data_IF_183377693739
#
_entry.id   IF_183377693739
#
_cell.length_a   1.000
_cell.length_b   1.000
_cell.length_c   1.000
_cell.angle_alpha   90.00
_cell.angle_beta   90.00
_cell.angle_gamma   90.00
#
_symmetry.space_group_name_H-M   'P 1'
#
loop_
_entity.id
_entity.type
_entity.pdbx_description
1 polymer ?
#
# COMPACT_ATOMS: atom_id res chain seq x y z
N UNK A 1 13.68 4.93 6.70
CA UNK A 1 13.25 3.66 6.68
C UNK A 1 14.34 2.56 6.33
N UNK A 2 15.17 2.71 5.63
CA UNK A 2 16.20 1.59 5.16
C UNK A 2 16.90 1.15 6.73
N UNK A 3 17.35 1.92 7.29
CA UNK A 3 18.28 1.39 8.70
C UNK A 3 17.34 0.64 9.23
N UNK A 4 15.72 0.91 9.15
CA UNK A 4 14.63 0.14 9.93
C UNK A 4 14.65 -1.17 9.67
N UNK A 5 15.14 -1.28 8.07
CA UNK A 5 14.55 -2.14 7.45
C UNK A 5 15.54 -3.32 7.24
N UNK A 6 16.71 -3.02 7.64
CA UNK A 6 17.88 -3.67 7.64
C UNK A 6 17.91 -4.92 8.57
N UNK A 7 17.25 -3.99 9.69
CA UNK A 7 17.16 -4.80 11.38
C UNK A 7 15.88 -5.47 11.19
N UNK A 8 14.83 -4.96 10.58
CA UNK A 8 13.50 -6.24 10.45
C UNK A 8 14.05 -7.25 9.55
N UNK A 9 14.65 -6.82 8.21
CA UNK A 9 15.02 -8.44 7.97
C UNK A 9 15.89 -9.72 8.56
N UNK A 10 17.13 -8.46 9.36
CA UNK A 10 17.62 -9.56 10.00
C UNK A 10 16.72 -10.49 11.04
N UNK A 11 15.77 -10.17 12.04
CA UNK A 11 15.46 -10.52 12.67
C UNK A 11 13.90 -11.63 12.16
N UNK A 12 13.89 -13.08 11.96
CA UNK A 12 13.14 -13.86 11.37
C UNK A 12 11.68 -13.31 11.97
N UNK A 13 11.14 -13.13 12.92
CA UNK A 13 10.06 -12.15 13.98
C UNK A 13 9.55 -11.23 13.43
N UNK A 14 10.47 -9.98 13.04
CA UNK A 14 10.24 -8.68 13.06
C UNK A 14 9.67 -8.99 11.70
N UNK A 15 10.50 -9.70 10.66
CA UNK A 15 10.56 -9.98 9.02
C UNK A 15 9.07 -10.70 8.95
N UNK A 16 8.51 -11.56 9.68
CA UNK A 16 7.48 -12.36 9.45
C UNK A 16 6.49 -11.34 9.43
N UNK A 17 6.05 -10.17 10.57
CA UNK A 17 5.72 -9.29 10.53
C UNK A 17 5.34 -8.52 9.51
N UNK A 18 6.45 -7.62 9.31
CA UNK A 18 6.51 -6.85 8.39
C UNK A 18 6.22 -7.06 7.02
N UNK A 19 6.10 -8.69 6.29
CA UNK A 19 5.45 -8.83 5.28
C UNK A 19 4.31 -9.34 5.26
N UNK A 20 3.79 -9.96 6.37
CA UNK A 20 2.55 -9.65 6.89
C UNK A 20 1.67 -8.63 6.98
N UNK A 21 2.47 -7.60 7.51
CA UNK A 21 1.99 -6.23 7.02
C UNK A 21 1.56 -5.60 6.12
N UNK A 22 2.93 -5.50 5.14
CA UNK A 22 3.17 -5.33 3.46
C UNK A 22 1.77 -6.22 3.48
N UNK A 23 1.20 -7.29 3.07
CA UNK A 23 0.39 -8.65 2.84
C UNK A 23 -0.81 -7.93 3.07
N UNK A 24 -1.27 -7.30 3.89
CA UNK A 24 -2.30 -6.53 4.62
C UNK A 24 -2.87 -5.56 4.01
N UNK A 25 -1.83 -4.79 4.09
CA UNK A 25 -2.09 -3.86 3.17
C UNK A 25 -1.98 -3.22 1.31
N UNK A 26 -2.03 -4.44 1.19
CA UNK A 26 -1.65 -4.99 -0.30
C UNK A 26 -3.62 -5.68 -0.62
N UNK A 27 -4.04 -6.25 0.18
CA UNK A 27 -5.34 -7.01 0.51
C UNK A 27 -6.08 -5.58 0.87
N UNK A 28 -5.88 -4.86 1.39
CA UNK A 28 -7.11 -3.40 1.67
C UNK A 28 -6.82 -2.78 0.42
N UNK A 29 -6.26 -2.15 -0.38
CA UNK A 29 -5.58 -2.01 -1.49
C UNK A 29 -6.53 -3.26 -2.35
N UNK A 30 -6.82 -4.08 -3.01
CA UNK A 30 -7.88 -5.29 -3.64
C UNK A 30 -8.62 -4.69 -2.88
N UNK A 31 -9.45 -4.50 -2.02
CA UNK A 31 -11.01 -4.44 -1.19
C UNK A 31 -11.04 -3.23 -1.69
N UNK A 32 -10.49 -2.05 -1.93
CA UNK A 32 -11.02 -0.75 -1.97
C UNK A 32 -10.93 -0.82 -3.50
N UNK A 33 -10.48 -0.94 -4.02
CA UNK A 33 -10.49 -1.39 -5.90
C UNK A 33 -11.79 -2.03 -5.91
N UNK A 34 -11.88 -3.18 -5.33
CA UNK A 34 -13.57 -4.25 -5.47
C UNK A 34 -14.22 -2.68 -5.08
N UNK A 35 -14.84 -2.30 -4.23
CA UNK A 35 -15.19 -1.95 -3.44
C UNK A 35 -16.00 -0.65 -4.16
N UNK A 36 -14.85 0.13 -5.18
CA UNK A 36 -15.23 1.27 -6.09
C UNK A 36 -15.65 0.75 -7.58
N UNK A 37 -16.23 -0.54 -7.67
CA UNK A 37 -17.09 -0.88 -8.65
C UNK A 37 -18.46 -0.33 -9.14
N UNK A 38 -18.73 0.34 -10.31
CA UNK A 38 -19.58 0.40 -10.48
C UNK A 38 -20.90 -1.29 -10.88
N UNK A 39 -22.13 -1.15 -10.13
CA UNK A 39 -22.77 -2.51 -10.34
C UNK A 39 -23.17 -3.01 -11.62
N UNK A 40 -22.88 -2.08 -12.61
CA UNK A 40 -22.52 -2.85 -13.65
C UNK A 40 -21.97 -2.57 -15.01
N UNK A 41 -21.49 -1.40 -14.93
CA UNK A 41 -20.25 -1.01 -16.23
C UNK A 41 -18.92 -0.94 -15.36
N UNK A 42 -18.40 -1.90 -14.93
CA UNK A 42 -17.21 -2.55 -14.26
C UNK A 42 -15.88 -2.77 -15.56
N UNK A 43 -15.41 -1.53 -15.65
CA UNK A 43 -14.10 -2.03 -17.10
C UNK A 43 -13.23 -2.90 -16.43
N UNK A 44 -12.40 -3.65 -17.51
CA UNK A 44 -11.88 -4.57 -17.46
C UNK A 44 -10.54 -4.32 -16.60
N UNK A 45 -9.89 -2.97 -16.89
CA UNK A 45 -8.77 -2.71 -15.80
C UNK A 45 -9.00 -2.56 -14.37
N UNK A 46 -10.19 -2.24 -14.01
CA UNK A 46 -10.12 -2.11 -12.42
C UNK A 46 -10.60 -3.62 -12.48
N UNK A 47 -10.95 -4.99 -12.88
CA UNK A 47 -11.04 -6.34 -12.36
C UNK A 47 -9.08 -6.85 -12.79
N UNK A 48 -8.85 -6.18 -13.51
CA UNK A 48 -7.20 -7.04 -13.74
C UNK A 48 -6.16 -6.20 -12.14
N UNK A 49 -6.90 -4.95 -11.94
CA UNK A 49 -6.14 -4.70 -11.08
C UNK A 49 -6.26 -4.67 -9.32
N UNK A 50 -7.49 -5.09 -8.74
CA UNK A 50 -7.95 -5.85 -8.07
C UNK A 50 -7.61 -7.08 -7.85
N UNK A 51 -7.47 -7.41 -9.15
CA UNK A 51 -6.62 -9.60 -8.70
C UNK A 51 -5.31 -9.74 -8.84
N UNK A 52 -4.83 -8.17 -9.24
CA UNK A 52 -2.65 -8.26 -8.81
C UNK A 52 -2.60 -7.77 -7.82
N UNK A 53 -3.41 -6.84 -7.02
CA UNK A 53 -3.60 -7.07 -5.47
C UNK A 53 -3.63 -7.48 -4.60
N UNK A 54 -4.40 -8.30 -5.23
CA UNK A 54 -5.01 -9.79 -4.41
C UNK A 54 -3.87 -10.55 -4.29
N UNK A 55 -3.63 -10.68 -5.82
CA UNK A 55 -1.97 -11.64 -6.38
C UNK A 55 -0.76 -11.00 -5.04
N UNK A 56 -0.78 -9.97 -4.81
CA UNK A 56 0.38 -9.15 -4.38
C UNK A 56 0.67 -9.79 -2.43
N UNK A 57 -0.91 -9.15 -2.09
CA UNK A 57 -1.31 -9.96 -1.01
C UNK A 57 -0.75 -11.34 -0.91
N UNK A 58 -1.54 -11.98 -1.00
CA UNK A 58 -1.20 -13.84 -1.78
C UNK A 58 0.26 -13.97 -1.77
N UNK A 59 1.13 -13.46 -2.46
CA UNK A 59 2.36 -13.81 -2.46
C UNK A 59 2.65 -13.57 -1.66
N UNK A 60 3.39 -11.88 -0.86
CA UNK A 60 3.74 -11.91 0.05
C UNK A 60 3.24 -12.56 1.41
N UNK A 61 2.53 -13.17 1.47
CA UNK A 61 2.29 -13.77 2.56
C UNK A 61 2.34 -15.54 2.35
N UNK A 62 2.85 -16.13 0.77
CA UNK A 62 3.70 -17.11 0.58
C UNK A 62 4.66 -17.16 0.84
N UNK A 63 5.76 -15.89 0.63
CA UNK A 63 7.05 -15.72 1.33
C UNK A 63 7.45 -16.25 2.75
N UNK A 64 6.47 -15.78 3.58
CA UNK A 64 6.73 -16.29 4.84
C UNK A 64 7.10 -17.47 5.30
N UNK A 65 6.70 -18.42 4.31
CA UNK A 65 7.30 -20.04 4.53
C UNK A 65 9.13 -20.03 4.19
N UNK A 66 9.01 -18.99 3.24
CA UNK A 66 10.80 -19.01 3.31
C UNK A 66 11.38 -18.71 4.90
N UNK A 67 10.64 -17.98 5.34
CA UNK A 67 11.27 -17.20 6.91
C UNK A 67 11.10 -18.49 7.64
N UNK A 68 10.25 -19.30 7.81
CA UNK A 68 9.40 -20.42 8.69
C UNK A 68 8.28 -21.00 8.47
N UNK A 69 7.91 -21.96 8.92
CA UNK A 69 6.43 -22.63 8.92
C UNK A 69 5.77 -21.95 10.15
N UNK A 70 4.21 -21.76 9.68
CA UNK A 70 3.28 -21.50 10.24
C UNK A 70 3.19 -20.06 10.95
N UNK A 71 4.47 -19.29 10.34
CA UNK A 71 4.13 -17.88 11.13
C UNK A 71 3.09 -17.05 10.38
N UNK A 72 2.25 -15.89 11.75
CA UNK A 72 1.33 -14.63 10.76
C UNK A 72 0.40 -15.37 10.29
N UNK A 73 -0.45 -16.43 11.20
CA UNK A 73 -1.44 -16.89 9.85
C UNK A 73 -2.70 -16.02 9.23
N UNK A 74 -2.58 -15.43 10.32
CA UNK A 74 -4.07 -13.77 10.13
C UNK A 74 -3.41 -12.90 9.70
N UNK A 75 -4.27 -11.81 9.63
CA UNK A 75 -3.98 -10.29 10.03
C UNK A 75 -4.46 -9.59 11.81
N UNK A 76 -4.13 -11.07 12.74
CA UNK A 76 -4.27 -10.79 13.91
C UNK A 76 -3.34 -9.28 14.46
N UNK A 77 -3.59 -8.79 15.20
CA UNK A 77 -2.77 -7.47 15.92
C UNK A 77 -1.57 -8.36 16.44
N UNK A 78 -1.35 -9.38 17.00
CA UNK A 78 0.08 -9.69 17.45
C UNK A 78 1.10 -10.23 15.78
N UNK A 79 0.80 -10.51 14.70
CA UNK A 79 0.98 -10.78 13.54
C UNK A 79 1.53 -9.89 12.60
N UNK A 80 1.31 -8.47 13.31
CA UNK A 80 0.95 -7.40 12.10
C UNK A 80 2.59 -6.52 13.29
N UNK A 81 3.13 -5.60 12.35
CA UNK A 81 3.71 -4.53 13.06
C UNK A 81 2.79 -3.17 12.91
N UNK A 82 2.65 -2.57 13.92
CA UNK A 82 2.20 -1.48 14.54
C UNK A 82 0.52 -1.56 13.69
N UNK A 83 -0.32 -2.79 14.03
CA UNK A 83 -1.60 -3.15 13.77
C UNK A 83 -2.43 -1.71 13.75
N UNK A 84 -2.69 -0.80 14.86
CA UNK A 84 -3.64 -0.22 14.38
C UNK A 84 -3.31 1.20 13.76
N UNK A 85 -2.13 1.26 13.45
CA UNK A 85 -1.73 2.26 12.68
C UNK A 85 -1.82 1.59 11.16
N UNK A 86 -0.98 0.73 10.96
CA UNK A 86 -1.29 -0.31 9.46
C UNK A 86 -2.66 -0.39 9.05
N UNK A 87 -3.55 -1.35 9.89
CA UNK A 87 -5.09 -1.50 9.92
C UNK A 87 -6.13 0.25 9.36
N UNK A 88 -5.11 0.99 9.89
CA UNK A 88 -6.21 2.08 9.27
C UNK A 88 -5.35 3.34 8.06
N UNK A 89 -4.50 2.71 7.75
CA UNK A 89 -3.64 3.61 6.73
C UNK A 89 -4.49 4.17 5.30
N UNK A 90 -4.91 2.93 4.75
CA UNK A 90 -5.72 3.32 4.12
C UNK A 90 -6.75 3.99 3.66
N UNK A 91 -7.57 3.39 4.97
CA UNK A 91 -8.79 4.09 4.98
C UNK A 91 -8.95 5.60 5.80
N UNK A 92 -8.17 5.95 6.19
CA UNK A 92 -7.85 7.70 6.90
C UNK A 92 -7.36 8.23 5.35
N UNK A 93 -6.57 7.82 4.66
CA UNK A 93 -6.52 8.12 3.43
C UNK A 93 -7.70 8.75 2.71
N UNK A 94 -8.84 7.46 2.52
CA UNK A 94 -9.97 7.38 1.67
C UNK A 94 -10.40 8.47 2.32
N UNK A 95 -10.72 8.58 3.81
CA UNK A 95 -11.69 9.85 4.43
C UNK A 95 -11.28 10.77 3.92
N UNK A 96 -9.93 11.43 4.10
CA UNK A 96 -9.11 12.59 4.34
C UNK A 96 -9.78 12.98 2.46
N UNK A 97 -9.29 11.86 1.45
CA UNK A 97 -9.63 12.72 -0.01
C UNK A 97 -11.34 12.79 -0.37
N UNK A 98 -11.85 11.39 0.08
CA UNK A 98 -13.36 11.94 -0.42
C UNK A 98 -13.94 13.44 0.29
N UNK A 99 -13.79 13.35 1.32
CA UNK A 99 -13.70 14.80 2.22
C UNK A 99 -13.18 16.03 1.30
N UNK A 100 -12.06 16.12 1.00
CA UNK A 100 -11.42 16.95 0.47
C UNK A 100 -12.11 17.26 -1.12
N UNK A 101 -12.78 16.01 -1.63
CA UNK A 101 -13.21 15.81 -3.41
C UNK A 101 -14.98 16.35 -2.96
N UNK A 102 -15.32 15.98 -1.86
CA UNK A 102 -16.74 16.60 -1.57
C UNK A 102 -16.75 17.96 -1.31
N UNK A 103 -15.83 18.78 -0.80
CA UNK A 103 -16.04 20.12 0.10
C UNK A 103 -15.53 20.84 -1.29
N UNK A 104 -14.04 20.58 -1.91
CA UNK A 104 -13.29 21.10 -2.66
C UNK A 104 -14.27 21.61 -4.13
N UNK A 105 -14.47 19.75 -4.63
CA UNK A 105 -14.95 20.05 -6.27
C UNK A 105 -16.10 19.57 -6.47
N UNK A 106 -17.07 19.39 -5.51
CA UNK A 106 -18.39 19.43 -5.22
C UNK A 106 -18.89 17.75 -5.63
N UNK A 107 -18.04 17.13 -5.73
CA UNK A 107 -18.18 15.31 -6.12
C UNK A 107 -19.11 14.96 -5.03
N UNK A 108 -20.37 13.83 -5.57
CA UNK A 108 -21.10 13.51 -5.14
C UNK A 108 -21.48 11.99 -5.50
N UNK A 109 -22.08 10.91 -4.73
CA UNK A 109 -22.57 9.72 -5.23
C UNK A 109 -21.42 8.84 -5.66
N UNK A 110 -21.71 7.96 -6.45
CA UNK A 110 -20.65 7.53 -7.51
C UNK A 110 -19.45 8.31 -7.95
N UNK A 111 -19.36 9.04 -8.70
CA UNK A 111 -18.59 10.25 -8.65
C UNK A 111 -17.41 10.60 -7.57
N UNK A 112 -18.09 10.71 -6.60
CA UNK A 112 -16.98 10.81 -5.39
C UNK A 112 -16.26 9.62 -5.08
N UNK A 113 -16.45 8.70 -5.23
CA UNK A 113 -16.45 7.33 -4.98
C UNK A 113 -15.31 6.80 -5.50
N UNK A 114 -15.54 6.87 -6.82
CA UNK A 114 -14.61 6.88 -8.27
C UNK A 114 -13.22 7.70 -8.29
N UNK A 115 -13.67 9.04 -8.17
CA UNK A 115 -12.38 10.03 -8.16
C UNK A 115 -11.63 9.92 -6.76
N UNK A 116 -12.44 9.39 -5.39
CA UNK A 116 -11.54 8.86 -4.36
C UNK A 116 -10.72 7.69 -4.91
N UNK A 117 -11.49 6.78 -5.49
CA UNK A 117 -10.55 5.31 -5.51
C UNK A 117 -9.14 6.13 -6.45
N UNK A 118 -9.56 6.75 -7.43
CA UNK A 118 -8.29 6.86 -8.45
C UNK A 118 -7.09 7.51 -7.90
N UNK A 119 -7.49 9.03 -7.37
CA UNK A 119 -6.75 9.80 -5.93
C UNK A 119 -5.81 8.63 -5.30
N UNK A 120 -6.49 7.96 -4.46
CA UNK A 120 -6.04 7.21 -3.40
C UNK A 120 -5.07 5.83 -3.97
N UNK A 121 -5.82 5.49 -4.72
CA UNK A 121 -4.78 4.32 -5.42
C UNK A 121 -3.71 4.88 -5.66
N UNK A 122 -3.94 6.21 -7.01
CA UNK A 122 -2.47 6.59 -7.26
C UNK A 122 -1.76 6.82 -5.81
N UNK A 123 -1.63 7.93 -5.45
CA UNK A 123 -1.11 7.83 -3.65
C UNK A 123 -0.35 6.99 -3.47
N UNK A 124 -0.96 6.05 -3.27
CA UNK A 124 -0.47 4.24 -2.65
C UNK A 124 0.36 3.86 -3.79
N UNK A 125 0.02 4.02 -5.13
CA UNK A 125 1.33 3.33 -6.21
C UNK A 125 2.70 4.19 -5.82
N UNK A 126 1.89 5.57 -6.41
CA UNK A 126 3.49 6.39 -5.79
C UNK A 126 4.30 5.82 -4.78
N UNK A 127 3.86 5.42 -3.55
CA UNK A 127 4.63 5.31 -2.21
C UNK A 127 5.19 3.78 -2.43
N UNK A 128 3.85 2.65 -3.23
CA UNK A 128 4.76 2.01 -3.29
C UNK A 128 6.18 1.44 -4.13
N UNK A 129 6.29 2.36 -5.08
CA UNK A 129 7.19 2.65 -5.99
C UNK A 129 8.26 2.95 -5.20
N UNK A 130 8.06 4.06 -4.09
CA UNK A 130 9.53 4.05 -3.48
C UNK A 130 9.36 4.00 -2.37
N UNK A 131 8.91 2.71 -1.61
CA UNK A 131 9.01 2.22 -0.41
C UNK A 131 10.04 0.12 -1.41
N UNK A 132 9.13 -0.13 -2.12
CA UNK A 132 9.25 -1.50 -2.50
C UNK A 132 10.86 -1.63 -2.99
N UNK A 133 11.54 -1.04 -4.07
CA UNK A 133 13.00 -0.59 -4.26
C UNK A 133 13.71 -0.79 -3.01
N UNK A 134 13.59 0.32 -1.53
CA UNK A 134 14.12 0.22 -0.65
C UNK A 134 14.33 -1.06 -0.30
N UNK A 135 12.88 -1.24 -0.01
CA UNK A 135 13.19 -3.16 0.85
C UNK A 135 13.69 -3.96 -0.22
N UNK A 136 13.36 -4.42 -1.36
CA UNK A 136 14.61 -5.24 -2.92
C UNK A 136 15.83 -4.86 -2.59
N UNK A 137 16.68 -3.72 -2.00
CA UNK A 137 17.54 -3.70 -2.18
C UNK A 137 17.93 -4.01 -0.76
N UNK A 138 17.75 -3.94 0.02
CA UNK A 138 17.85 -4.48 2.02
C UNK A 138 17.88 -5.99 2.06
N UNK A 139 16.45 -6.67 1.41
CA UNK A 139 16.46 -8.28 0.72
C UNK A 139 17.83 -8.57 -0.10
N UNK A 140 18.48 -8.22 -0.61
CA UNK A 140 19.27 -8.24 -1.84
C UNK A 140 21.05 -8.40 -1.10
N UNK A 141 20.96 -6.76 0.06
CA UNK A 141 22.14 -7.08 0.57
C UNK A 141 22.12 -8.27 2.02
N UNK A 142 20.82 -8.40 2.25
CA UNK A 142 21.15 -9.31 3.56
C UNK A 142 20.92 -10.93 2.76
N UNK A 143 21.02 -11.02 1.58
CA UNK A 143 20.98 -12.55 0.41
C UNK A 143 19.76 -13.11 0.97
N UNK A 144 18.74 -12.52 1.24
CA UNK A 144 17.40 -13.00 1.45
C UNK A 144 17.13 -13.82 0.32
N UNK A 145 16.23 -15.12 0.56
CA UNK A 145 15.60 -15.92 -0.46
C UNK A 145 14.36 -14.87 -0.77
N UNK A 146 13.44 -14.32 -0.23
CA UNK A 146 12.31 -13.19 -0.83
C UNK A 146 13.04 -12.08 -1.60
N UNK A 147 12.36 -12.06 -2.63
CA UNK A 147 12.38 -10.80 -3.99
C UNK A 147 10.80 -10.12 -3.98
N UNK A 148 10.80 -9.08 -3.89
CA UNK A 148 9.45 -8.21 -4.39
C UNK A 148 9.26 -7.77 -5.41
N UNK A 149 10.41 -7.91 -6.57
CA UNK A 149 10.90 -7.38 -7.99
C UNK A 149 9.54 -6.84 -8.89
N UNK A 150 8.67 -8.44 -8.32
CA UNK A 150 8.01 -8.46 -9.51
C UNK A 150 6.59 -7.63 -9.43
N UNK A 151 6.71 -7.55 -7.69
CA UNK A 151 5.76 -6.28 -7.62
C UNK A 151 5.96 -5.16 -7.97
N UNK A 152 7.27 -4.58 -7.89
CA UNK A 152 7.86 -3.27 -8.25
C UNK A 152 7.73 -2.81 -9.96
N UNK A 153 8.11 -4.02 -10.61
CA UNK A 153 7.37 -4.20 -11.75
C UNK A 153 5.73 -3.61 -12.20
N UNK A 154 5.25 -4.44 -11.56
CA UNK A 154 3.20 -4.36 -11.30
C UNK A 154 2.78 -2.80 -11.09
N UNK A 155 3.22 -2.46 -9.82
CA UNK A 155 3.12 -1.04 -9.50
C UNK A 155 3.65 0.02 -10.29
N UNK A 156 4.12 0.12 -11.19
CA UNK A 156 4.87 0.74 -12.31
C UNK A 156 4.05 1.17 -13.39
N UNK A 157 3.09 -0.13 -14.01
CA UNK A 157 2.04 -0.43 -14.87
C UNK A 157 1.00 0.14 -14.02
N UNK A 158 0.47 0.06 -13.04
CA UNK A 158 -0.74 0.71 -12.11
C UNK A 158 -1.05 1.64 -12.12
N UNK A 159 0.56 2.78 -12.14
CA UNK A 159 0.40 4.17 -11.75
C UNK A 159 0.49 4.72 -12.89
N UNK A 160 0.89 4.24 -13.70
CA UNK A 160 0.75 4.59 -15.60
C UNK A 160 -0.45 4.90 -15.63
N UNK A 161 -1.15 3.35 -15.28
CA UNK A 161 -2.99 3.26 -15.62
C UNK A 161 -3.52 4.83 -14.71
N UNK A 162 -3.54 4.32 -13.55
CA UNK A 162 -3.93 5.79 -12.72
C UNK A 162 -3.59 7.00 -13.45
N UNK A 163 -2.86 7.35 -14.03
CA UNK A 163 -2.13 8.66 -14.58
C UNK A 163 -3.07 8.95 -15.21
N UNK A 164 -2.95 8.09 -16.11
CA UNK A 164 -4.04 7.97 -17.76
C UNK A 164 -5.44 8.32 -17.34
N UNK A 165 -6.21 7.90 -16.04
CA UNK A 165 -7.59 8.22 -15.90
C UNK A 165 -7.71 9.34 -15.22
N UNK A 166 -6.95 9.37 -14.18
CA UNK A 166 -6.80 11.22 -13.53
C UNK A 166 -6.85 11.87 -14.75
N UNK A 167 -5.61 11.97 -15.55
CA UNK A 167 -5.88 13.17 -17.10
C UNK A 167 -7.04 13.33 -17.66
N UNK A 168 -8.31 11.72 -17.74
CA UNK A 168 -9.24 12.07 -18.45
C UNK A 168 -10.79 12.71 -17.34
N UNK A 169 -10.10 12.64 -15.92
CA UNK A 169 -11.26 13.00 -14.73
C UNK A 169 -11.18 14.19 -14.56
N UNK A 170 -10.10 15.49 -15.07
CA UNK A 170 -10.01 16.72 -14.69
C UNK A 170 -8.59 17.53 -15.44
N UNK A 171 -8.77 18.33 -15.83
CA UNK A 171 -7.65 19.29 -16.14
C UNK A 171 -7.13 19.88 -15.16
N UNK A 172 -7.41 19.52 -13.95
CA UNK A 172 -6.54 20.00 -12.69
C UNK A 172 -5.91 18.63 -11.87
N UNK A 173 -5.81 17.86 -12.69
CA UNK A 173 -5.56 16.10 -11.97
C UNK A 173 -4.26 16.24 -11.24
N UNK A 174 -3.11 17.03 -11.16
CA UNK A 174 -1.91 17.42 -11.25
C UNK A 174 -2.01 17.96 -9.78
N UNK A 175 -3.24 18.65 -9.35
CA UNK A 175 -2.90 19.29 -8.37
C UNK A 175 -4.11 18.48 -7.32
N UNK A 176 -4.80 17.61 -8.12
CA UNK A 176 -5.63 16.35 -7.36
C UNK A 176 -4.40 15.56 -6.64
N UNK A 177 -3.59 15.10 -7.20
CA UNK A 177 -2.36 14.45 -7.02
C UNK A 177 -1.45 14.54 -5.75
N UNK A 178 -0.59 16.03 -6.29
CA UNK A 178 -0.67 16.44 -5.15
C UNK A 178 -1.15 16.26 -3.71
N UNK A 179 -2.31 17.06 -3.76
CA UNK A 179 -2.51 16.89 -1.92
C UNK A 179 -2.77 15.72 -2.47
N UNK A 180 -3.18 14.54 -3.05
CA UNK A 180 -3.51 12.97 -2.62
C UNK A 180 -2.00 12.54 -1.99
N UNK A 181 -1.00 12.78 -2.38
CA UNK A 181 0.46 12.22 -2.26
C UNK A 181 0.71 13.42 -0.75
N UNK A 182 0.59 14.52 -0.83
CA UNK A 182 0.70 15.31 0.02
C UNK A 182 -0.05 14.58 2.00
N UNK A 183 -1.12 14.36 1.69
CA UNK A 183 -2.35 13.71 2.76
C UNK A 183 -1.30 12.39 2.75
N UNK A 184 -1.14 11.99 2.00
CA UNK A 184 -0.39 10.33 1.75
C UNK A 184 0.77 10.43 2.99
N UNK A 185 2.06 11.34 2.39
CA UNK A 185 3.10 11.62 2.68
C UNK A 185 3.26 11.77 4.88
N UNK A 186 1.76 13.02 5.32
CA UNK A 186 1.46 12.71 6.42
C UNK A 186 1.17 11.40 7.66
N UNK A 187 0.45 10.33 6.76
CA UNK A 187 0.21 9.32 7.17
C UNK A 187 1.16 8.13 7.13
N UNK A 188 2.05 8.49 5.95
CA UNK A 188 3.32 7.35 6.13
C UNK A 188 4.53 7.85 6.85
N UNK A 189 4.64 9.50 7.24
CA UNK A 189 5.44 9.42 8.27
C UNK A 189 4.64 8.79 9.91
N UNK A 190 3.43 9.09 9.88
CA UNK A 190 2.85 8.72 11.21
C UNK A 190 3.11 7.00 11.24
N UNK A 191 3.00 5.98 10.23
CA UNK A 191 3.58 4.81 10.02
C UNK A 191 4.94 4.32 10.14
N UNK A 192 5.50 5.32 9.01
CA UNK A 192 6.94 4.75 9.67
C UNK A 192 7.52 5.39 11.11
N UNK A 193 6.79 5.82 11.62
CA UNK A 193 7.02 6.48 12.93
C UNK A 193 6.83 4.70 14.04
N UNK A 194 5.41 4.55 14.00
CA UNK A 194 4.94 3.51 14.03
C UNK A 194 5.49 2.00 14.44
N UNK A 195 5.69 1.85 12.86
CA UNK A 195 6.70 0.45 12.69
C UNK A 195 7.88 0.63 13.22
N UNK A 196 8.54 1.90 13.60
CA UNK A 196 10.25 2.03 13.77
C UNK A 196 10.14 1.68 15.31
N UNK A 197 9.35 2.15 16.09
CA UNK A 197 9.15 2.03 17.53
C UNK A 197 9.37 0.54 18.21
N UNK A 198 9.47 -0.33 17.51
CA UNK A 198 8.65 -2.12 17.69
C UNK A 198 9.83 -2.45 16.98
N UNK A 199 11.17 -1.42 16.27
CA UNK A 199 12.29 -2.49 16.13
C UNK A 199 13.06 -1.86 17.14
N UNK A 200 13.77 -2.76 17.84
CA UNK A 200 14.90 -2.57 18.80
C UNK A 200 16.25 -1.74 18.78
N UNK A 201 16.07 -0.65 19.74
CA UNK A 201 17.31 -0.23 19.74
C UNK A 201 18.52 -0.83 19.49
N UNK A 202 19.47 -0.45 19.03
CA UNK A 202 20.88 -0.57 19.20
C UNK A 202 21.56 -0.61 20.90
N UNK A 203 22.05 -1.68 20.86
CA UNK A 203 23.07 -1.95 22.36
C UNK A 203 23.79 -1.06 22.44
N UNK A 204 24.40 -0.21 22.63
CA UNK A 204 25.41 0.89 22.76
C UNK A 204 26.80 0.27 23.39
#
# INVERSE_FOLDING_TARGET
>A
MASSLEKIVADPALHSRWLNTLSMLENAGAKKIKQCEHPVFVPEEILKHAAEEARHAWYLKKQLKKIGSGLCPTYESPYLMAPIVSSRYLHRLDITISRYLRETFGFRNHDLKYAAYLLVTYAIEVRADELYPIYQDVLRRNKSSISVHNIITEEQQHLASMEAQLQKLSDRWKELCEIACSEEAKLYSEWVYAVTKEVPAVPV
#
